data_IF_656262673214
#
_entry.id   IF_656262673214
#
_cell.length_a   1.000
_cell.length_b   1.000
_cell.length_c   1.000
_cell.angle_alpha   90.00
_cell.angle_beta   90.00
_cell.angle_gamma   90.00
#
_symmetry.space_group_name_H-M   'P 1'
#
loop_
_entity.id
_entity.type
_entity.pdbx_description
1 polymer ?
#
# COMPACT_ATOMS: atom_id res chain seq x y z
N UNK A 1 10.86 13.92 10.66
CA UNK A 1 9.81 14.37 11.61
C UNK A 1 8.72 13.36 10.09
N UNK A 2 7.35 12.86 11.07
CA UNK A 2 6.11 12.64 10.22
C UNK A 2 5.61 13.39 9.85
N UNK A 3 4.67 12.94 8.53
CA UNK A 3 4.22 14.25 7.45
C UNK A 3 3.31 14.83 8.30
N UNK A 4 2.88 14.27 8.98
CA UNK A 4 1.14 14.79 9.76
C UNK A 4 1.39 14.59 11.28
N UNK A 5 0.56 15.00 12.30
CA UNK A 5 0.07 14.36 13.08
C UNK A 5 -0.31 13.24 13.24
N UNK A 6 0.13 12.25 14.30
CA UNK A 6 -0.43 11.03 14.57
C UNK A 6 -1.92 11.60 15.48
N UNK A 7 -2.48 11.05 15.42
CA UNK A 7 -4.53 10.98 16.24
C UNK A 7 -4.51 9.67 17.17
N UNK A 8 -4.09 9.37 18.46
CA UNK A 8 -4.66 8.61 19.17
C UNK A 8 -5.72 8.58 19.73
N UNK A 9 -6.17 7.26 19.47
CA UNK A 9 -7.56 6.82 20.08
C UNK A 9 -7.62 5.47 20.62
N UNK A 10 -9.15 5.46 21.22
CA UNK A 10 -9.46 3.58 21.28
C UNK A 10 -10.41 3.21 19.94
N UNK A 11 -10.49 1.81 19.85
CA UNK A 11 -11.90 1.41 19.16
C UNK A 11 -11.93 0.28 19.88
N UNK A 12 -13.05 0.23 20.43
CA UNK A 12 -13.68 -1.52 21.09
C UNK A 12 -12.64 -1.63 22.22
N UNK A 13 -11.91 -0.58 23.35
CA UNK A 13 -10.95 -0.68 23.76
C UNK A 13 -9.65 -0.96 23.34
N UNK A 14 -9.23 -1.70 22.13
CA UNK A 14 -7.95 -1.32 21.27
C UNK A 14 -7.71 -0.28 20.82
N UNK A 15 -6.57 0.44 21.85
CA UNK A 15 -5.45 1.71 21.22
C UNK A 15 -5.11 1.77 19.84
N UNK A 16 -5.44 2.74 19.09
CA UNK A 16 -5.19 2.82 17.58
C UNK A 16 -4.60 4.41 17.71
N UNK A 17 -3.69 3.99 16.43
CA UNK A 17 -2.78 5.27 16.04
C UNK A 17 -3.25 5.42 14.58
N UNK A 18 -3.97 6.70 14.27
CA UNK A 18 -4.55 6.95 12.79
C UNK A 18 -3.10 7.64 12.21
N UNK A 19 -2.74 7.75 10.79
CA UNK A 19 -1.54 8.41 10.51
C UNK A 19 -2.21 8.61 8.61
N UNK A 20 -2.56 10.28 8.76
CA UNK A 20 -2.79 10.13 7.31
C UNK A 20 -1.61 10.72 6.22
N UNK A 21 -1.51 9.04 5.37
CA UNK A 21 -0.44 9.37 4.14
C UNK A 21 0.08 10.62 3.78
N UNK A 22 -0.71 11.22 3.14
CA UNK A 22 -0.50 12.51 2.54
C UNK A 22 -0.80 13.43 3.16
N UNK A 23 -0.95 13.40 4.31
CA UNK A 23 -1.26 14.78 5.36
C UNK A 23 -2.71 15.14 5.32
N UNK A 24 -3.07 16.19 5.78
CA UNK A 24 -4.12 16.72 6.06
C UNK A 24 -4.60 17.63 4.59
N UNK A 25 -5.43 17.74 3.97
CA UNK A 25 -5.91 17.83 2.77
C UNK A 25 -5.25 17.61 1.39
N UNK A 26 -4.75 16.23 1.63
CA UNK A 26 -3.80 15.39 0.66
C UNK A 26 -2.91 16.27 -0.17
N UNK A 27 -1.82 16.81 0.84
CA UNK A 27 -1.47 18.01 -0.08
C UNK A 27 0.38 17.09 -0.44
N UNK A 28 0.91 15.79 0.54
CA UNK A 28 1.79 15.31 0.29
C UNK A 28 1.74 14.45 -0.68
N UNK A 29 2.46 14.49 -2.11
CA UNK A 29 2.78 13.35 -3.75
C UNK A 29 3.20 11.84 -3.06
N UNK A 30 2.92 10.98 -3.55
CA UNK A 30 3.19 9.61 -3.29
C UNK A 30 4.73 9.87 -2.97
N UNK A 31 5.29 10.48 -4.09
CA UNK A 31 7.35 10.35 -3.60
C UNK A 31 7.30 11.55 -2.79
N UNK A 32 6.82 11.76 -1.96
CA UNK A 32 7.11 12.71 -0.85
C UNK A 32 6.62 12.54 0.59
N UNK A 33 6.08 11.85 0.20
CA UNK A 33 5.73 11.18 1.80
C UNK A 33 6.87 10.65 2.33
N UNK A 34 6.66 11.17 3.75
CA UNK A 34 8.35 10.70 4.60
C UNK A 34 8.20 9.26 5.06
N UNK A 35 7.77 8.36 4.81
CA UNK A 35 7.41 7.20 4.85
C UNK A 35 8.30 6.37 6.03
N UNK A 36 9.62 6.68 5.90
CA UNK A 36 10.66 6.57 7.17
C UNK A 36 10.54 7.05 8.42
N UNK A 37 9.78 8.21 8.22
CA UNK A 37 9.44 8.61 9.28
C UNK A 37 8.74 8.24 10.45
N UNK A 38 7.34 8.32 9.08
CA UNK A 38 6.09 7.70 9.55
C UNK A 38 6.31 6.37 10.26
N UNK A 39 7.10 5.34 9.69
CA UNK A 39 6.91 3.99 10.29
C UNK A 39 7.82 3.95 11.53
N UNK A 40 8.83 4.80 11.62
CA UNK A 40 9.71 5.22 13.08
C UNK A 40 8.62 5.68 14.41
N UNK A 41 7.72 6.80 13.70
CA UNK A 41 7.05 7.34 14.37
C UNK A 41 6.53 6.32 14.94
N UNK A 42 5.30 5.67 14.04
CA UNK A 42 4.38 4.46 14.86
C UNK A 42 4.76 3.06 15.71
N UNK A 43 6.16 3.01 14.94
CA UNK A 43 7.20 2.01 16.05
C UNK A 43 7.35 2.68 17.80
N UNK A 44 7.86 4.42 17.36
CA UNK A 44 8.36 4.49 18.82
C UNK A 44 6.76 4.69 19.48
N UNK A 45 5.58 4.97 19.24
CA UNK A 45 4.30 4.53 19.91
C UNK A 45 3.50 3.45 20.10
N UNK A 46 4.93 2.12 19.66
CA UNK A 46 4.66 0.88 20.34
C UNK A 46 3.25 0.14 19.10
N UNK A 47 3.12 0.70 18.12
CA UNK A 47 2.30 0.18 17.36
C UNK A 47 3.16 -1.17 16.57
N UNK A 48 2.68 -2.29 16.76
CA UNK A 48 2.56 -3.92 16.25
C UNK A 48 2.20 -4.59 15.01
N UNK A 49 0.88 -3.62 14.95
CA UNK A 49 0.16 -4.06 13.24
C UNK A 49 0.03 -2.68 12.84
N UNK A 50 0.18 -2.49 11.02
CA UNK A 50 -0.05 -1.80 10.51
C UNK A 50 -1.21 -2.17 9.20
N UNK A 51 -2.41 -1.83 9.61
CA UNK A 51 -2.93 -1.60 8.35
C UNK A 51 -3.23 -0.70 7.16
N UNK A 52 -2.59 -0.57 6.37
CA UNK A 52 -2.41 0.07 5.17
C UNK A 52 -3.49 0.19 4.30
N UNK A 53 -4.27 1.30 3.89
CA UNK A 53 -5.27 1.82 3.09
C UNK A 53 -5.01 1.85 1.79
N UNK A 54 -5.38 1.80 0.40
CA UNK A 54 -4.65 1.82 -0.34
C UNK A 54 -5.63 2.15 -1.61
N UNK A 55 -5.87 3.16 -2.39
CA UNK A 55 -6.49 3.58 -3.84
C UNK A 55 -5.59 2.66 -4.77
N UNK A 56 -6.36 1.76 -5.45
CA UNK A 56 -5.75 1.07 -6.61
C UNK A 56 -6.19 0.99 -8.07
N UNK A 57 -5.66 1.08 -8.76
CA UNK A 57 -5.82 0.48 -10.03
C UNK A 57 -6.23 -0.63 -10.53
N UNK A 58 -6.92 -1.84 -11.49
CA UNK A 58 -6.80 -3.06 -11.00
C UNK A 58 -6.32 -3.12 -13.01
N UNK A 59 -5.63 -4.38 -12.91
CA UNK A 59 -4.92 -5.21 -13.99
C UNK A 59 -5.71 -6.28 -14.41
N UNK A 60 -6.97 -6.75 -13.80
CA UNK A 60 -8.16 -7.67 -13.60
C UNK A 60 -9.38 -7.20 -13.97
N UNK A 61 -10.49 -7.81 -14.99
CA UNK A 61 -11.66 -7.59 -15.57
C UNK A 61 -12.57 -8.21 -14.50
N UNK A 62 -12.31 -9.13 -13.05
CA UNK A 62 -12.67 -9.76 -12.21
C UNK A 62 -12.71 -8.83 -11.65
N UNK A 63 -11.21 -7.92 -10.89
CA UNK A 63 -11.30 -7.37 -9.78
C UNK A 63 -11.90 -5.72 -10.06
N UNK A 64 -12.79 -5.47 -9.75
CA UNK A 64 -13.79 -4.77 -10.37
C UNK A 64 -13.84 -3.22 -9.29
N UNK A 65 -13.61 -1.91 -9.99
CA UNK A 65 -14.03 -0.61 -9.47
C UNK A 65 -15.05 -0.99 -7.77
N UNK A 66 -14.86 -0.60 -7.29
CA UNK A 66 -15.86 -0.99 -5.62
C UNK A 66 -15.11 -2.04 -4.90
N UNK A 67 -14.66 -3.00 -5.87
CA UNK A 67 -13.90 -4.40 -4.63
C UNK A 67 -12.93 -4.18 -3.73
N UNK A 68 -12.34 -4.42 -2.70
CA UNK A 68 -11.48 -4.86 -2.08
C UNK A 68 -10.52 -5.80 -2.67
N UNK A 69 -9.40 -5.59 -2.37
CA UNK A 69 -8.05 -6.66 -2.79
C UNK A 69 -6.88 -6.67 -1.52
N UNK A 70 -7.05 -7.94 -0.67
CA UNK A 70 -5.47 -8.08 0.18
C UNK A 70 -4.77 -8.89 -0.59
N UNK A 71 -3.85 -7.68 -1.13
CA UNK A 71 -2.67 -8.25 -1.59
C UNK A 71 -1.38 -9.48 -0.97
N UNK A 72 -0.53 -10.19 -1.60
CA UNK A 72 0.14 -11.21 -0.49
C UNK A 72 1.47 -11.07 -1.16
N UNK A 73 1.08 -10.17 -2.57
CA UNK A 73 2.85 -10.07 -3.64
C UNK A 73 2.91 -8.48 -3.77
N UNK A 74 4.18 -8.00 -3.70
CA UNK A 74 4.19 -6.79 -4.63
C UNK A 74 5.63 -6.43 -5.41
N UNK A 75 5.62 -5.54 -6.71
CA UNK A 75 6.86 -5.42 -7.32
C UNK A 75 6.83 -3.97 -7.35
N UNK A 76 8.31 -3.80 -7.03
CA UNK A 76 8.99 -2.10 -6.92
C UNK A 76 9.02 -1.53 -8.50
N UNK A 77 8.22 -0.60 -8.78
CA UNK A 77 8.69 0.36 -9.61
C UNK A 77 8.92 1.77 -9.41
N UNK A 78 9.33 2.07 -7.75
CA UNK A 78 9.72 3.07 -7.38
C UNK A 78 11.30 3.37 -7.82
N UNK A 79 11.96 4.62 -7.08
CA UNK A 79 13.21 5.01 -7.90
C UNK A 79 13.36 6.02 -6.71
N UNK A 80 13.09 6.67 -6.61
CA UNK A 80 13.49 7.89 -5.86
C UNK A 80 13.36 7.88 -4.17
N UNK A 81 12.47 7.13 -3.86
CA UNK A 81 12.07 7.26 -2.22
C UNK A 81 13.26 6.32 -1.20
N UNK A 82 13.55 6.87 -0.48
CA UNK A 82 14.30 6.38 1.18
C UNK A 82 13.30 5.12 1.35
N UNK A 83 14.35 3.89 1.44
CA UNK A 83 13.42 3.13 1.33
C UNK A 83 13.74 1.52 2.55
N UNK A 84 15.08 1.77 3.42
CA UNK A 84 15.53 1.55 4.67
C UNK A 84 15.84 2.64 5.83
N UNK A 85 15.80 2.25 7.15
CA UNK A 85 16.59 2.74 8.29
C UNK A 85 17.69 2.54 8.35
N UNK A 86 18.44 1.48 7.99
CA UNK A 86 20.34 1.41 8.11
C UNK A 86 20.51 2.24 6.79
N UNK A 87 22.14 2.65 7.02
CA UNK A 87 23.28 3.35 6.25
C UNK A 87 24.13 3.61 7.13
N UNK A 88 25.01 4.33 6.79
CA UNK A 88 26.30 5.03 7.50
C UNK A 88 27.45 4.14 7.89
N UNK A 89 27.19 2.90 7.39
CA UNK A 89 28.01 1.94 7.26
C UNK A 89 27.67 0.53 8.11
N UNK A 90 26.02 0.46 8.70
CA UNK A 90 25.61 -0.46 8.94
C UNK A 90 24.67 -0.96 7.73
N UNK A 91 24.61 -2.18 7.56
CA UNK A 91 24.31 -3.40 6.01
C UNK A 91 22.95 -4.06 6.84
N UNK A 92 21.79 -3.87 6.11
CA UNK A 92 20.85 -5.13 6.78
C UNK A 92 20.45 -5.75 5.72
N UNK A 93 20.19 -6.92 5.65
CA UNK A 93 19.07 -7.58 4.54
C UNK A 93 18.09 -8.42 5.35
N UNK A 94 17.02 -8.29 5.13
CA UNK A 94 15.97 -8.73 5.35
C UNK A 94 15.34 -9.75 4.32
N UNK A 95 14.60 -10.63 4.82
CA UNK A 95 13.76 -11.38 4.35
C UNK A 95 12.48 -10.42 3.83
N UNK A 96 12.63 -10.86 2.06
CA UNK A 96 10.94 -10.02 1.73
C UNK A 96 10.63 -10.66 0.47
N UNK A 97 11.01 -12.13 0.61
CA UNK A 97 9.42 -13.21 -0.29
C UNK A 97 8.35 -13.08 0.27
N UNK A 98 7.80 -13.08 1.29
CA UNK A 98 6.28 -12.51 1.72
C UNK A 98 6.41 -11.26 2.17
N UNK A 99 6.64 -10.16 2.00
CA UNK A 99 6.09 -8.95 2.03
C UNK A 99 4.88 -8.56 3.01
N UNK A 100 4.00 -8.94 3.16
CA UNK A 100 2.79 -8.56 3.90
C UNK A 100 2.89 -9.95 5.29
N UNK A 101 2.12 -9.46 6.21
CA UNK A 101 1.86 -10.10 7.58
C UNK A 101 0.74 -11.09 7.22
N UNK A 102 0.98 -13.11 6.94
CA UNK A 102 0.05 -13.93 6.64
C UNK A 102 -1.68 -13.64 7.69
N UNK A 103 -0.82 -13.40 8.73
CA UNK A 103 -2.18 -13.48 10.00
C UNK A 103 -2.94 -12.51 9.49
N UNK A 104 -2.19 -11.07 9.82
CA UNK A 104 -3.26 -9.99 9.79
C UNK A 104 -3.98 -9.83 8.18
N UNK A 105 -3.44 -10.34 6.79
CA UNK A 105 -3.58 -10.39 5.85
C UNK A 105 -5.00 -11.41 6.08
N UNK A 106 -4.84 -12.54 6.56
CA UNK A 106 -5.92 -13.19 6.77
C UNK A 106 -7.51 -13.22 7.34
N UNK A 107 -6.63 -12.28 8.46
CA UNK A 107 -7.94 -11.62 9.30
C UNK A 107 -8.70 -10.78 8.54
N UNK A 108 -8.24 -9.35 7.79
CA UNK A 108 -8.27 -9.00 7.05
C UNK A 108 -9.60 -9.43 5.92
N UNK A 109 -8.97 -10.00 5.14
CA UNK A 109 -9.85 -11.12 4.24
C UNK A 109 -11.20 -11.55 4.64
N UNK A 110 -11.05 -12.47 6.09
CA UNK A 110 -11.79 -13.07 6.54
C UNK A 110 -12.95 -11.82 6.72
N UNK A 111 -12.54 -10.88 7.56
CA UNK A 111 -13.47 -10.23 8.53
C UNK A 111 -14.17 -8.81 7.41
N UNK A 112 -13.70 -9.19 5.75
CA UNK A 112 -14.02 -8.12 4.59
C UNK A 112 -15.05 -8.87 4.35
N UNK A 113 -14.87 -9.85 4.23
CA UNK A 113 -16.45 -11.11 3.88
C UNK A 113 -17.55 -11.34 4.99
N UNK A 114 -16.81 -11.33 5.87
CA UNK A 114 -17.94 -11.12 7.27
C UNK A 114 -19.07 -10.05 7.19
N UNK A 115 -18.20 -8.94 7.14
CA UNK A 115 -19.09 -7.99 6.64
C UNK A 115 -19.90 -7.54 4.79
N UNK A 116 -19.38 -8.56 4.53
CA UNK A 116 -20.55 -8.68 3.35
C UNK A 116 -19.31 -7.91 2.05
N UNK A 117 -18.28 -7.34 2.34
CA UNK A 117 -17.87 -6.66 1.15
C UNK A 117 -17.65 -7.64 0.22
N UNK A 118 -17.45 -7.43 -1.39
CA UNK A 118 -16.90 -7.41 -2.12
C UNK A 118 -14.92 -7.95 -2.11
N UNK A 119 -14.56 -8.84 -2.01
CA UNK A 119 -13.21 -8.86 -1.79
C UNK A 119 -12.24 -10.04 -2.35
N UNK A 120 -11.46 -9.94 -2.56
CA UNK A 120 -10.65 -10.87 -3.55
C UNK A 120 -8.93 -11.20 -2.79
N UNK A 121 -8.86 -12.39 -2.54
CA UNK A 121 -7.53 -12.95 -1.87
C UNK A 121 -6.53 -12.88 -2.47
N UNK A 122 -5.60 -12.32 -1.86
CA UNK A 122 -4.28 -12.35 -2.75
C UNK A 122 -4.01 -11.76 -3.54
N UNK A 123 -3.18 -11.06 -4.57
CA UNK A 123 -2.51 -10.21 -5.84
C UNK A 123 -1.24 -9.52 -5.57
N UNK A 124 -0.97 -9.39 -6.76
CA UNK A 124 0.39 -8.76 -7.07
C UNK A 124 0.26 -7.40 -7.17
N UNK A 125 0.40 -6.74 -6.02
CA UNK A 125 0.95 -4.90 -6.29
C UNK A 125 1.44 -4.55 -7.05
N UNK A 126 1.88 -3.06 -7.79
CA UNK A 126 2.64 -2.97 -8.75
C UNK A 126 2.79 -1.74 -8.11
N UNK A 127 3.86 -1.40 -7.51
CA UNK A 127 4.20 0.06 -6.54
C UNK A 127 5.27 1.28 -7.77
N UNK A 128 4.62 1.61 -8.32
CA UNK A 128 5.02 2.50 -9.09
C UNK A 128 5.00 4.22 -9.34
N UNK A 129 6.28 4.83 -9.11
CA UNK A 129 6.81 6.30 -8.27
C UNK A 129 5.73 7.67 -8.20
N UNK A 130 4.99 7.30 -9.72
CA UNK A 130 4.16 8.78 -9.88
C UNK A 130 4.89 9.90 -10.38
N UNK A 131 3.93 10.90 -10.44
CA UNK A 131 3.08 11.44 -9.95
C UNK A 131 2.15 10.53 -11.17
N UNK A 132 2.48 10.69 -12.00
CA UNK A 132 1.72 11.09 -13.96
C UNK A 132 0.75 9.08 -13.62
N UNK A 133 0.17 8.99 -13.35
CA UNK A 133 -0.55 7.49 -13.87
C UNK A 133 -0.18 6.73 -15.17
N UNK A 134 0.27 5.46 -15.20
CA UNK A 134 0.76 4.66 -16.10
C UNK A 134 0.30 5.08 -18.16
N UNK A 135 1.19 5.08 -18.47
CA UNK A 135 0.86 4.81 -20.32
C UNK A 135 0.39 3.52 -20.01
N UNK A 136 -0.74 3.13 -21.36
CA UNK A 136 -1.42 2.24 -21.93
C UNK A 136 -0.19 1.28 -22.01
N UNK A 137 1.21 1.72 -22.28
CA UNK A 137 2.20 0.53 -23.04
C UNK A 137 2.86 0.00 -21.45
N UNK A 138 2.82 0.92 -20.05
CA UNK A 138 3.38 0.28 -19.33
C UNK A 138 2.10 -0.30 -18.44
N UNK A 139 0.60 -0.06 -18.38
CA UNK A 139 -0.48 -0.70 -18.01
C UNK A 139 -0.65 -2.41 -18.77
N UNK A 140 -0.03 -2.21 -20.43
CA UNK A 140 -0.20 -4.19 -20.66
C UNK A 140 1.14 -4.55 -20.38
N UNK A 141 2.50 -3.24 -19.74
CA UNK A 141 3.62 -4.49 -19.51
C UNK A 141 3.07 -4.99 -18.39
N UNK A 142 3.03 -4.41 -16.80
CA UNK A 142 2.82 -5.07 -16.05
C UNK A 142 1.47 -5.94 -16.16
N UNK A 143 0.19 -5.84 -16.84
CA UNK A 143 -0.62 -6.98 -17.05
C UNK A 143 0.46 -7.97 -17.11
N UNK A 144 1.35 -7.96 -18.14
CA UNK A 144 1.85 -9.31 -18.73
C UNK A 144 3.07 -10.11 -17.52
N UNK A 145 3.64 -9.21 -16.78
CA UNK A 145 4.26 -9.43 -15.43
C UNK A 145 3.34 -10.47 -15.04
N UNK A 146 1.95 -10.61 -14.74
CA UNK A 146 1.09 -11.51 -14.38
C UNK A 146 0.56 -10.40 -12.77
N UNK A 147 0.41 -8.99 -13.13
CA UNK A 147 0.50 -8.34 -11.80
C UNK A 147 -1.22 -7.91 -11.97
N UNK A 148 -2.05 -7.75 -10.95
CA UNK A 148 -3.37 -7.88 -10.49
C UNK A 148 -4.04 -6.59 -10.17
N UNK A 149 -3.10 -5.36 -9.25
CA UNK A 149 -3.09 -3.90 -8.83
C UNK A 149 -2.13 -3.31 -9.07
N UNK A 150 -2.46 -1.97 -9.33
CA UNK A 150 -1.27 -0.98 -8.80
C UNK A 150 -1.65 0.51 -8.31
N UNK A 151 -0.38 0.98 -7.59
CA UNK A 151 -1.08 1.92 -7.09
C UNK A 151 0.48 2.68 -6.83
N UNK A 152 0.59 3.77 -5.64
CA UNK A 152 1.91 4.38 -5.61
C UNK A 152 2.69 4.58 -4.60
N UNK A 153 1.83 3.65 -3.36
CA UNK A 153 2.29 4.00 -2.05
C UNK A 153 2.77 3.06 -1.17
N UNK A 154 2.25 1.52 -1.92
CA UNK A 154 2.57 0.37 -0.68
C UNK A 154 4.19 0.04 -0.46
N UNK A 155 5.16 1.24 -1.23
CA UNK A 155 6.41 0.95 -1.47
C UNK A 155 7.19 2.33 -1.09
N UNK A 156 7.81 2.62 -0.19
CA UNK A 156 8.93 1.66 0.59
C UNK A 156 8.14 0.99 1.96
N UNK A 157 6.87 1.58 2.15
CA UNK A 157 5.85 1.11 3.38
C UNK A 157 5.82 -0.08 3.76
N UNK A 158 6.15 -1.19 2.87
CA UNK A 158 6.00 -2.28 3.65
C UNK A 158 7.81 -3.05 4.10
N UNK A 159 8.48 -2.28 3.03
CA UNK A 159 10.07 -2.81 2.93
C UNK A 159 10.29 -2.25 5.23
N UNK A 160 9.94 -0.76 5.23
CA UNK A 160 10.56 -0.36 6.26
C UNK A 160 9.46 -1.04 7.74
N UNK A 161 8.69 -1.33 7.15
CA UNK A 161 7.30 -1.74 8.33
C UNK A 161 8.09 -3.15 8.27
N UNK A 162 8.73 -3.97 7.77
CA UNK A 162 9.51 -5.22 7.82
C UNK A 162 10.65 -4.98 8.64
N UNK A 163 11.85 -4.31 8.38
CA UNK A 163 12.68 -3.46 9.47
C UNK A 163 12.52 -2.92 10.32
N UNK A 164 11.29 -2.65 10.74
CA UNK A 164 10.61 -1.82 12.21
C UNK A 164 10.15 -3.21 12.94
N UNK A 165 10.06 -4.61 12.71
CA UNK A 165 9.22 -5.69 13.15
C UNK A 165 7.64 -5.44 13.56
N UNK A 166 7.44 -4.92 12.74
CA UNK A 166 5.93 -4.73 12.66
C UNK A 166 5.23 -5.27 11.39
N UNK A 167 3.81 -6.01 12.41
CA UNK A 167 3.24 -6.96 10.86
C UNK A 167 2.54 -6.04 10.65
N UNK A 168 2.84 -5.64 9.00
CA UNK A 168 1.94 -4.45 7.72
C UNK A 168 0.78 -5.28 6.90
N UNK A 169 0.00 -4.84 6.85
CA UNK A 169 -0.92 -5.94 5.45
C UNK A 169 -1.35 -4.50 5.14
N UNK A 170 -2.13 -5.31 3.99
CA UNK A 170 -2.84 -3.94 2.97
C UNK A 170 -4.71 -3.99 2.82
N UNK A 171 -5.51 -3.40 2.86
CA UNK A 171 -6.58 -3.25 2.22
C UNK A 171 -6.69 -2.35 0.71
N UNK A 172 -6.52 -3.01 -0.05
CA UNK A 172 -6.37 -2.29 -1.11
C UNK A 172 -7.73 -1.77 -2.17
N UNK A 173 -8.63 -0.54 -2.23
CA UNK A 173 -9.51 -0.71 -2.83
C UNK A 173 -9.60 -0.13 -4.54
N UNK A 174 -10.26 -0.72 -5.09
CA UNK A 174 -10.34 -1.07 -6.44
C UNK A 174 -10.44 0.94 -6.37
N UNK A 175 -10.26 1.71 -7.47
CA UNK A 175 -10.80 2.56 -8.15
C UNK A 175 -11.08 2.50 -9.37
N UNK A 176 -10.01 1.67 -10.10
CA UNK A 176 -10.47 1.99 -11.66
C UNK A 176 -10.02 1.25 -12.45
N UNK A 177 -9.71 0.89 -13.70
CA UNK A 177 -8.52 -0.38 -14.40
C UNK A 177 -7.88 -0.24 -15.13
N UNK A 178 -7.32 1.04 -14.42
CA UNK A 178 -5.73 1.97 -15.00
C UNK A 178 -6.06 2.16 -16.10
N UNK A 179 -5.32 2.02 -17.62
CA UNK A 179 -5.23 2.94 -18.72
C UNK A 179 -5.33 1.39 -19.55
N UNK A 180 -5.67 0.04 -19.72
CA UNK A 180 -5.11 -1.06 -20.79
C UNK A 180 -6.76 -1.31 -21.23
N UNK A 181 -7.44 -0.94 -20.64
CA UNK A 181 -8.83 -0.78 -21.75
C UNK A 181 -8.66 0.82 -22.65
N UNK A 182 -9.26 0.17 -24.05
CA UNK A 182 -8.83 0.90 -24.92
C UNK A 182 -9.71 2.42 -24.66
N UNK A 183 -11.64 1.53 -25.03
CA UNK A 183 -12.51 2.44 -24.32
C UNK A 183 -12.87 3.20 -23.34
N UNK A 184 -11.51 2.93 -21.85
CA UNK A 184 -11.83 3.33 -20.99
C UNK A 184 -11.80 5.11 -20.76
N UNK A 185 -12.66 5.76 -20.57
CA UNK A 185 -12.29 7.25 -19.88
C UNK A 185 -10.83 7.35 -19.34
N UNK A 186 -10.31 8.66 -19.80
CA UNK A 186 -8.86 8.60 -19.05
C UNK A 186 -9.15 9.11 -17.25
N UNK A 187 -7.61 8.25 -16.36
CA UNK A 187 -7.74 8.53 -15.19
C UNK A 187 -7.67 9.67 -14.48
N UNK A 188 -8.57 10.30 -13.60
CA UNK A 188 -9.00 11.62 -13.44
C UNK A 188 -8.75 11.46 -11.90
N UNK A 189 -8.21 12.38 -11.05
CA UNK A 189 -8.07 12.18 -9.35
C UNK A 189 -8.94 13.15 -9.40
N UNK A 190 -10.39 12.93 -8.35
CA UNK A 190 -11.45 13.59 -8.36
C UNK A 190 -11.15 13.70 -6.63
#
# INVERSE_FOLDING_TARGET
MPGHSITIGKLEGVKVAFLPRHGKGHRISPTEIPVRANIYALKSLGVEHIISINAVGSFKQEIKPGDLIIPDQIIDRTQSRVNTFFGEGIVVHIPFAEPFCPVLSQTLFDTAREVGASVHRKGTYVAIEGPAFSTRAESRLYRSWGADIIGMTALPEAKLAREAEICYAIIAGVTDYDSWQEDSPPLVVK
#
